data_IF_640092159836
#
_entry.id   IF_640092159836
#
_cell.length_a   1.000
_cell.length_b   1.000
_cell.length_c   1.000
_cell.angle_alpha   90.00
_cell.angle_beta   90.00
_cell.angle_gamma   90.00
#
_symmetry.space_group_name_H-M   'P 1'
#
loop_
_entity.id
_entity.type
_entity.pdbx_description
1 polymer ?
#
# COMPACT_ATOMS: atom_id res chain seq x y z
N UNK A 1 3.05 -0.89 8.51
CA UNK A 1 3.36 0.31 7.54
C UNK A 1 2.64 0.13 6.26
N UNK A 2 2.00 1.33 5.90
CA UNK A 2 1.51 1.53 4.76
C UNK A 2 2.55 2.18 3.51
N UNK A 3 2.96 1.47 2.61
CA UNK A 3 3.82 2.07 1.76
C UNK A 3 3.23 2.53 0.42
N UNK A 4 3.53 3.96 0.13
CA UNK A 4 3.00 4.12 -1.66
C UNK A 4 4.03 4.28 -2.03
N UNK A 5 3.69 3.48 -3.32
CA UNK A 5 4.90 3.46 -4.22
C UNK A 5 4.35 3.28 -5.61
N UNK A 6 4.97 4.04 -6.61
CA UNK A 6 4.55 4.13 -8.07
C UNK A 6 5.72 4.14 -8.89
N UNK A 7 5.54 3.51 -10.14
CA UNK A 7 6.24 3.43 -11.19
C UNK A 7 5.61 4.90 -12.24
N UNK A 8 6.22 5.32 -12.82
CA UNK A 8 5.25 6.46 -13.84
C UNK A 8 6.44 6.09 -15.05
N UNK A 9 5.80 5.91 -16.12
CA UNK A 9 5.95 5.46 -17.74
C UNK A 9 5.73 7.31 -18.72
N UNK A 10 6.74 7.47 -18.68
CA UNK A 10 6.43 8.93 -20.00
C UNK A 10 5.94 7.93 -21.71
N UNK A 11 4.83 7.34 -21.61
CA UNK A 11 4.38 6.32 -22.83
C UNK A 11 3.22 6.54 -22.59
N UNK A 12 2.57 6.66 -23.91
CA UNK A 12 0.95 5.88 -24.03
C UNK A 12 0.88 4.60 -24.74
N UNK A 13 1.76 4.02 -25.00
CA UNK A 13 1.68 2.29 -25.45
C UNK A 13 2.20 1.53 -23.90
N UNK A 14 0.96 1.20 -22.95
CA UNK A 14 0.52 0.65 -22.28
C UNK A 14 0.70 -0.85 -22.26
N UNK A 15 0.58 -1.64 -23.71
CA UNK A 15 0.87 -2.84 -23.65
C UNK A 15 2.53 -2.53 -23.73
N UNK A 16 3.22 -2.46 -24.09
CA UNK A 16 4.66 -2.16 -24.14
C UNK A 16 5.31 -2.47 -22.78
N UNK A 17 4.43 -1.09 -22.29
CA UNK A 17 4.91 -1.75 -20.35
C UNK A 17 4.52 -2.67 -19.91
N UNK A 18 3.87 -3.22 -20.03
CA UNK A 18 2.76 -4.74 -19.61
C UNK A 18 3.72 -5.90 -19.92
N UNK A 19 4.41 -5.49 -21.22
CA UNK A 19 4.85 -6.81 -21.90
C UNK A 19 6.37 -6.51 -20.97
N UNK A 20 7.01 -5.20 -20.83
CA UNK A 20 8.10 -5.19 -20.22
C UNK A 20 8.17 -5.59 -18.85
N UNK A 21 6.60 -5.47 -18.28
CA UNK A 21 7.02 -6.19 -16.31
C UNK A 21 6.78 -7.54 -16.46
N UNK A 22 5.92 -8.39 -17.74
CA UNK A 22 6.35 -9.96 -17.68
C UNK A 22 7.39 -10.23 -18.25
N UNK A 23 7.83 -9.38 -19.17
CA UNK A 23 9.20 -9.63 -19.10
C UNK A 23 10.12 -10.31 -18.22
N UNK A 24 10.32 -8.90 -17.08
CA UNK A 24 11.24 -8.71 -16.51
C UNK A 24 10.80 -9.64 -14.97
N UNK A 25 9.30 -10.30 -14.91
CA UNK A 25 9.18 -11.13 -13.50
C UNK A 25 9.26 -12.43 -14.31
N UNK A 26 9.09 -12.22 -15.82
CA UNK A 26 9.56 -14.02 -15.82
C UNK A 26 11.70 -13.78 -16.24
N UNK A 27 12.18 -12.97 -16.34
CA UNK A 27 13.70 -12.86 -16.38
C UNK A 27 14.19 -13.38 -14.69
N UNK A 28 13.31 -12.95 -13.96
CA UNK A 28 13.23 -13.31 -12.10
C UNK A 28 13.14 -14.25 -11.88
N UNK A 29 12.90 -15.09 -12.62
CA UNK A 29 12.17 -16.69 -11.99
C UNK A 29 10.97 -16.35 -11.53
N UNK A 30 10.23 -15.31 -11.65
CA UNK A 30 8.67 -15.63 -11.29
C UNK A 30 7.25 -16.13 -12.08
N UNK A 31 6.88 -16.67 -12.04
CA UNK A 31 5.42 -17.45 -11.91
C UNK A 31 4.38 -16.38 -12.17
N UNK A 32 3.84 -16.15 -13.43
CA UNK A 32 2.71 -15.24 -13.19
C UNK A 32 1.34 -16.27 -12.61
N UNK A 33 0.28 -15.10 -12.21
CA UNK A 33 -0.51 -15.83 -11.03
C UNK A 33 -2.02 -14.57 -11.38
N UNK A 34 -3.46 -15.28 -10.95
CA UNK A 34 -4.47 -14.10 -11.22
C UNK A 34 -4.87 -14.53 -9.35
N UNK A 35 -4.69 -13.63 -8.34
CA UNK A 35 -5.40 -13.55 -7.23
C UNK A 35 -6.62 -13.23 -7.30
N UNK A 36 -6.92 -12.89 -8.19
CA UNK A 36 -8.70 -12.73 -8.32
C UNK A 36 -9.07 -13.99 -8.68
N UNK A 37 -8.66 -14.79 -9.31
CA UNK A 37 -9.13 -16.06 -9.75
C UNK A 37 -10.35 -16.87 -8.64
N UNK A 38 -11.06 -17.71 -9.14
CA UNK A 38 -11.94 -19.03 -8.45
C UNK A 38 -10.50 -19.89 -7.41
N UNK A 39 -9.72 -20.15 -8.01
CA UNK A 39 -9.27 -21.33 -7.47
C UNK A 39 -7.99 -21.05 -6.52
N UNK A 40 -7.46 -21.50 -5.49
CA UNK A 40 -7.07 -21.61 -4.31
C UNK A 40 -5.28 -21.05 -4.64
N UNK A 41 -4.64 -19.57 -5.00
CA UNK A 41 -3.67 -19.17 -5.57
C UNK A 41 -2.60 -19.85 -4.86
N UNK A 42 -1.21 -20.45 -5.56
CA UNK A 42 -0.08 -20.73 -4.79
C UNK A 42 0.04 -19.66 -3.94
N UNK A 43 0.67 -19.69 -2.56
CA UNK A 43 1.76 -19.06 -1.98
C UNK A 43 2.79 -19.16 -2.30
N UNK A 44 3.22 -17.86 -2.61
CA UNK A 44 4.56 -17.57 -3.00
C UNK A 44 5.73 -16.75 -1.70
N UNK A 45 6.58 -17.47 -1.58
CA UNK A 45 7.46 -16.66 -0.32
C UNK A 45 7.79 -15.46 -0.60
N UNK A 46 8.43 -15.27 -1.82
CA UNK A 46 8.41 -14.09 -2.73
C UNK A 46 7.32 -13.31 -3.39
N UNK A 47 6.80 -12.50 -3.60
CA UNK A 47 5.54 -12.37 -4.56
C UNK A 47 5.73 -10.31 -4.86
N UNK A 48 6.05 -10.36 -6.06
CA UNK A 48 5.24 -8.90 -6.87
C UNK A 48 4.25 -9.12 -7.48
N UNK A 49 3.66 -7.96 -6.57
CA UNK A 49 2.05 -7.36 -7.02
C UNK A 49 1.97 -5.77 -7.11
N UNK A 50 1.72 -5.78 -8.42
CA UNK A 50 1.36 -4.14 -8.99
C UNK A 50 -0.10 -4.19 -10.04
N UNK A 51 -0.13 -3.14 -10.19
CA UNK A 51 -1.44 -3.04 -11.06
C UNK A 51 -0.98 -2.04 -12.27
N UNK A 52 -1.24 -2.07 -13.49
CA UNK A 52 -1.01 -0.91 -14.76
C UNK A 52 -2.10 -0.20 -14.57
N UNK A 53 -2.24 1.03 -14.71
CA UNK A 53 -3.14 1.82 -15.01
C UNK A 53 -3.73 1.69 -16.34
N UNK A 54 -4.73 2.65 -16.41
CA UNK A 54 -4.72 2.96 -17.84
C UNK A 54 -3.88 4.29 -18.29
N UNK A 55 -3.47 5.18 -19.56
CA UNK A 55 -2.89 5.78 -19.86
C UNK A 55 -3.65 7.23 -19.49
N UNK A 56 -3.17 8.22 -18.69
CA UNK A 56 -3.46 9.41 -18.61
C UNK A 56 -2.80 10.51 -18.77
N UNK A 57 -3.43 11.37 -19.09
CA UNK A 57 -2.64 12.62 -20.42
C UNK A 57 -2.05 13.35 -18.73
N UNK A 58 -0.85 13.63 -18.90
CA UNK A 58 -0.26 14.88 -18.27
C UNK A 58 -0.03 16.33 -18.74
N UNK A 59 0.57 17.05 -18.21
CA UNK A 59 1.21 18.27 -18.70
C UNK A 59 2.06 17.77 -20.01
N UNK A 60 1.90 17.79 -21.30
CA UNK A 60 2.64 17.85 -22.43
C UNK A 60 2.96 16.16 -22.89
N UNK A 61 3.03 15.30 -21.81
CA UNK A 61 2.99 13.81 -21.99
C UNK A 61 2.11 12.85 -21.75
N UNK A 62 1.84 11.98 -22.25
CA UNK A 62 0.85 10.85 -21.43
C UNK A 62 1.65 10.11 -20.96
N UNK A 63 1.24 9.17 -19.79
CA UNK A 63 1.54 8.38 -18.60
C UNK A 63 1.20 7.30 -18.49
N UNK A 64 1.52 6.27 -18.03
CA UNK A 64 1.34 5.14 -17.62
C UNK A 64 1.79 4.64 -16.43
N UNK A 65 0.73 4.56 -15.10
CA UNK A 65 1.73 4.25 -13.72
C UNK A 65 1.05 3.17 -13.39
N UNK A 66 2.36 2.33 -13.06
CA UNK A 66 2.46 0.97 -12.30
C UNK A 66 2.02 1.18 -10.46
N UNK A 67 1.27 1.05 -9.94
CA UNK A 67 0.89 1.07 -8.34
C UNK A 67 1.56 -0.36 -8.15
N UNK A 68 2.10 -0.27 -7.06
CA UNK A 68 3.21 -1.45 -6.33
C UNK A 68 2.75 -1.56 -5.31
N UNK A 69 2.53 -2.86 -4.88
CA UNK A 69 2.16 -3.03 -2.94
C UNK A 69 3.15 -2.76 -2.39
N UNK A 70 5.12 -2.76 -3.14
CA UNK A 70 5.88 -2.64 -2.27
C UNK A 70 6.66 -2.03 -3.39
N UNK A 71 7.82 -1.44 -2.93
CA UNK A 71 8.93 -1.38 -3.87
C UNK A 71 9.76 -2.47 -4.36
N UNK A 72 10.15 -2.98 -5.65
CA UNK A 72 10.73 -3.59 -6.11
C UNK A 72 11.74 -3.40 -7.33
N UNK A 73 12.95 -3.75 -6.46
CA UNK A 73 14.26 -3.51 -7.11
C UNK A 73 14.67 -3.58 -8.71
N UNK A 74 15.20 -3.25 -9.27
CA UNK A 74 14.99 -2.71 -10.60
C UNK A 74 14.03 -3.16 -11.84
N UNK A 75 12.78 -3.19 -11.60
CA UNK A 75 12.13 -3.04 -12.44
C UNK A 75 11.94 -1.75 -13.03
N UNK A 76 11.93 -0.19 -12.32
CA UNK A 76 11.83 0.64 -12.94
C UNK A 76 12.85 1.08 -13.97
N UNK A 77 14.35 0.04 -13.80
CA UNK A 77 15.38 0.14 -14.87
C UNK A 77 15.54 0.18 -15.88
N UNK A 78 14.26 -1.68 -15.92
CA UNK A 78 13.95 -2.45 -16.97
C UNK A 78 12.63 -1.95 -17.48
N UNK A 79 12.30 -1.05 -17.49
CA UNK A 79 11.74 0.06 -17.55
C UNK A 79 12.05 1.21 -18.94
N UNK A 80 12.76 1.47 -18.54
CA UNK A 80 13.81 2.77 -19.11
C UNK A 80 13.77 1.97 -20.77
N UNK A 81 13.70 0.68 -20.56
CA UNK A 81 14.25 0.59 -22.34
C UNK A 81 12.80 0.54 -22.90
N UNK A 82 11.84 0.95 -22.50
CA UNK A 82 10.79 0.74 -23.12
C UNK A 82 10.23 2.75 -23.10
N UNK A 83 10.19 3.43 -22.45
CA UNK A 83 10.39 4.87 -21.85
C UNK A 83 11.34 5.17 -20.85
N UNK A 84 10.96 6.36 -21.14
CA UNK A 84 11.67 7.32 -19.59
C UNK A 84 10.32 6.71 -18.19
N UNK A 85 11.05 6.00 -16.87
CA UNK A 85 10.25 5.76 -15.82
C UNK A 85 10.56 6.40 -14.73
N UNK A 86 10.49 6.87 -13.81
CA UNK A 86 10.73 6.97 -12.54
C UNK A 86 9.69 6.37 -11.13
N UNK A 87 10.57 6.30 -10.23
CA UNK A 87 10.42 5.23 -9.08
C UNK A 87 9.84 6.67 -8.01
N UNK A 88 8.38 6.71 -7.74
CA UNK A 88 8.36 7.51 -6.41
C UNK A 88 7.77 6.41 -5.05
N UNK A 89 8.53 6.37 -4.23
CA UNK A 89 8.33 5.38 -3.55
C UNK A 89 8.45 6.94 -1.68
N UNK A 90 7.55 6.22 -1.28
CA UNK A 90 6.57 6.97 -0.18
C UNK A 90 6.82 6.30 0.96
N UNK A 91 7.19 6.02 2.22
CA UNK A 91 6.96 4.70 3.01
C UNK A 91 6.46 5.64 4.00
N UNK A 92 5.03 5.37 4.55
CA UNK A 92 4.36 5.84 5.60
C UNK A 92 5.18 6.12 6.79
N UNK A 93 4.62 7.58 7.53
CA UNK A 93 5.55 7.85 8.59
C UNK A 93 4.69 7.83 9.99
N UNK A 94 5.80 7.16 10.88
CA UNK A 94 5.30 7.63 12.26
C UNK A 94 5.57 9.05 12.49
N UNK A 95 4.87 9.76 12.69
CA UNK A 95 4.98 11.02 13.39
C UNK A 95 5.93 11.00 13.96
N UNK A 96 7.22 11.91 14.15
CA UNK A 96 8.37 11.99 14.90
C UNK A 96 9.04 11.02 15.51
N UNK A 97 10.43 10.70 15.77
CA UNK A 97 11.82 10.08 15.57
C UNK A 97 11.50 10.06 17.35
N UNK A 98 11.19 9.06 18.00
CA UNK A 98 11.11 8.83 19.72
C UNK A 98 11.90 7.04 20.10
N UNK A 99 12.29 6.90 20.76
CA UNK A 99 12.75 5.38 20.81
C UNK A 99 11.15 4.66 21.43
N UNK A 100 11.23 3.97 20.73
CA UNK A 100 9.48 3.08 20.39
C UNK A 100 9.62 2.09 21.17
N UNK A 101 9.06 1.55 22.41
CA UNK A 101 8.78 0.74 23.35
C UNK A 101 7.38 -0.33 23.00
N UNK A 102 7.20 -1.32 22.59
CA UNK A 102 5.93 -2.16 21.97
C UNK A 102 4.82 -1.38 21.44
N UNK A 103 5.36 -0.24 20.13
CA UNK A 103 4.84 -0.05 19.55
C UNK A 103 3.90 1.36 19.90
N UNK A 104 4.61 2.10 21.64
CA UNK A 104 4.20 3.18 22.50
C UNK A 104 5.15 3.86 21.84
N UNK A 105 5.09 5.18 21.57
CA UNK A 105 6.08 6.01 21.42
C UNK A 105 5.81 6.61 22.86
N UNK A 106 7.40 6.41 23.66
CA UNK A 106 7.58 6.88 24.65
C UNK A 106 7.75 8.03 25.20
N UNK A 107 8.00 9.26 23.79
CA UNK A 107 7.87 10.62 24.04
C UNK A 107 6.79 11.38 24.12
N UNK A 108 5.68 10.49 24.17
CA UNK A 108 4.33 11.23 24.31
C UNK A 108 3.56 10.25 25.63
N UNK A 109 4.57 10.15 26.35
CA UNK A 109 3.75 9.58 27.82
C UNK A 109 4.00 11.21 28.91
N UNK A 110 3.25 11.29 29.66
CA UNK A 110 4.01 12.00 30.51
C UNK A 110 4.83 11.73 31.28
N UNK A 111 5.69 12.67 32.03
CA UNK A 111 6.98 13.26 32.25
C UNK A 111 6.62 12.22 33.59
N UNK A 112 5.59 11.63 34.39
CA UNK A 112 5.93 10.76 35.34
C UNK A 112 5.68 9.15 34.69
N UNK A 113 5.35 9.01 33.69
CA UNK A 113 5.24 7.89 33.05
C UNK A 113 6.53 7.09 32.44
N UNK A 114 7.54 8.48 31.53
CA UNK A 114 8.74 8.12 31.56
C UNK A 114 9.69 7.67 32.26
N UNK A 115 9.39 8.04 33.83
CA UNK A 115 10.12 7.84 34.70
C UNK A 115 10.02 6.68 35.48
N UNK A 116 8.54 6.06 35.13
CA UNK A 116 8.46 4.83 35.31
C UNK A 116 8.91 3.81 33.98
N UNK A 117 8.59 4.33 33.14
CA UNK A 117 9.29 2.86 31.85
C UNK A 117 11.01 2.54 31.75
N UNK A 118 11.31 3.91 32.74
CA UNK A 118 12.96 3.36 32.57
C UNK A 118 12.94 2.59 33.74
N UNK A 119 12.46 2.15 34.27
CA UNK A 119 12.31 1.41 36.08
C UNK A 119 12.00 0.17 35.31
N UNK A 120 11.30 -0.05 34.72
CA UNK A 120 10.53 -1.75 34.43
C UNK A 120 11.49 -2.42 33.71
N UNK A 121 11.72 -3.45 33.95
CA UNK A 121 12.03 -5.02 33.83
C UNK A 121 11.44 -5.88 32.89
N UNK A 122 12.11 -5.45 31.23
CA UNK A 122 11.70 -6.18 29.88
C UNK A 122 11.12 -7.00 29.99
N UNK A 123 11.44 -8.45 30.93
CA UNK A 123 10.76 -9.78 31.34
C UNK A 123 9.07 -9.52 31.75
N UNK A 124 8.97 -8.59 32.37
CA UNK A 124 7.25 -8.29 33.04
C UNK A 124 6.72 -7.50 32.13
N UNK A 125 7.39 -7.28 31.32
CA UNK A 125 6.27 -6.56 30.08
C UNK A 125 5.76 -7.05 29.19
N UNK A 126 6.45 -8.25 28.85
CA UNK A 126 5.64 -9.17 27.77
C UNK A 126 4.61 -10.07 28.67
N UNK A 127 4.43 -10.32 29.79
CA UNK A 127 3.39 -11.13 30.65
C UNK A 127 2.24 -9.80 30.76
N UNK A 128 3.15 -8.81 31.01
CA UNK A 128 1.87 -7.34 30.93
C UNK A 128 0.79 -7.69 29.92
N UNK A 129 1.68 -7.60 28.39
CA UNK A 129 1.75 -7.15 26.82
C UNK A 129 0.09 -8.68 26.97
N UNK A 130 0.63 -9.64 27.44
CA UNK A 130 -0.15 -10.71 26.90
C UNK A 130 -1.42 -10.50 28.04
N UNK A 131 -1.14 -10.05 29.04
CA UNK A 131 -2.68 -9.55 29.70
C UNK A 131 -3.37 -9.01 29.32
N UNK A 132 -2.94 -7.42 28.47
CA UNK A 132 -3.59 -6.43 27.88
C UNK A 132 -4.71 -7.30 26.46
N UNK A 133 -3.80 -7.95 25.63
CA UNK A 133 -4.04 -8.40 24.82
C UNK A 133 -5.52 -9.78 24.90
N UNK A 134 -5.59 -10.19 26.20
CA UNK A 134 -6.30 -11.49 27.12
C UNK A 134 -7.84 -10.29 27.38
N UNK A 135 -7.21 -9.12 27.54
CA UNK A 135 -8.06 -8.01 28.54
C UNK A 135 -9.01 -7.27 27.18
N UNK A 136 -8.25 -7.13 26.10
CA UNK A 136 -8.93 -6.69 24.86
C UNK A 136 -9.77 -7.72 24.00
N UNK A 137 -9.47 -8.88 23.63
CA UNK A 137 -10.38 -10.00 23.66
C UNK A 137 -11.80 -10.16 24.25
N UNK A 138 -11.62 -9.34 25.75
CA UNK A 138 -12.86 -9.42 26.70
C UNK A 138 -13.63 -8.03 26.73
N UNK A 139 -12.65 -7.12 26.48
CA UNK A 139 -13.86 -5.57 26.23
C UNK A 139 -14.40 -5.58 24.66
N UNK A 140 -15.29 -6.26 24.04
CA UNK A 140 -16.08 -5.87 22.97
C UNK A 140 -16.77 -4.69 23.31
N UNK A 141 -16.58 -3.43 23.75
CA UNK A 141 -17.37 -2.53 24.82
C UNK A 141 -16.20 -1.46 24.80
N UNK A 142 -15.98 -0.95 23.69
CA UNK A 142 -14.65 -0.47 23.72
C UNK A 142 -14.81 1.28 24.62
N UNK A 143 -14.00 1.54 24.84
CA UNK A 143 -13.52 2.66 26.08
C UNK A 143 -12.97 4.22 25.40
N UNK A 144 -13.14 4.80 25.75
CA UNK A 144 -12.53 6.36 24.31
C UNK A 144 -11.02 6.33 24.27
N UNK A 145 -10.01 5.18 25.65
CA UNK A 145 -8.77 5.14 25.23
C UNK A 145 -8.68 4.56 24.38
N UNK A 146 -9.51 3.05 23.93
CA UNK A 146 -8.65 2.04 22.79
C UNK A 146 -9.51 2.48 21.88
N UNK A 147 -10.47 3.72 21.76
CA UNK A 147 -10.97 4.59 20.17
C UNK A 147 -9.62 5.47 19.90
N UNK A 148 -8.80 6.10 21.25
CA UNK A 148 -7.87 6.61 20.63
C UNK A 148 -6.49 6.06 20.17
N UNK A 149 -5.43 4.87 20.91
CA UNK A 149 -5.21 4.07 20.86
C UNK A 149 -5.25 3.38 18.85
N UNK A 150 -6.35 3.14 18.73
CA UNK A 150 -7.33 2.84 17.47
C UNK A 150 -7.19 4.05 16.19
N UNK A 151 -6.87 5.02 17.15
CA UNK A 151 -7.24 6.42 16.01
C UNK A 151 -5.79 6.51 15.48
N UNK A 152 -4.66 6.38 16.93
CA UNK A 152 -3.23 6.87 16.36
C UNK A 152 -2.72 5.67 15.52
N UNK A 153 -3.06 5.06 15.74
CA UNK A 153 -2.41 3.33 15.01
C UNK A 153 -2.84 3.27 13.53
N UNK A 154 -3.95 4.11 13.13
CA UNK A 154 -4.46 4.07 12.09
C UNK A 154 -4.17 5.24 11.54
N UNK A 155 -3.77 6.16 11.81
CA UNK A 155 -2.85 7.58 11.77
C UNK A 155 -1.96 7.86 11.63
N UNK A 156 -0.83 6.60 11.92
CA UNK A 156 0.80 6.18 12.01
C UNK A 156 0.41 5.11 10.59
N UNK A 157 -0.18 4.74 10.31
CA UNK A 157 -0.26 4.09 9.07
C UNK A 157 -0.68 4.50 7.79
N UNK A 158 -0.86 6.43 8.02
CA UNK A 158 -1.52 6.94 7.04
C UNK A 158 -0.44 7.51 6.33
N UNK A 159 -0.47 8.29 5.23
CA UNK A 159 0.20 8.73 4.53
C UNK A 159 0.68 10.26 4.69
N UNK A 160 1.83 10.58 4.95
CA UNK A 160 1.99 11.87 4.69
C UNK A 160 2.61 13.18 3.69
N UNK A 161 1.52 13.15 3.46
CA UNK A 161 1.92 13.97 1.83
C UNK A 161 2.38 15.17 2.40
N UNK A 162 1.93 15.94 3.12
CA UNK A 162 2.50 17.15 4.10
C UNK A 162 4.16 17.67 4.60
N UNK A 163 4.32 16.04 5.13
CA UNK A 163 5.69 15.64 5.37
C UNK A 163 6.77 16.72 4.29
N UNK A 164 7.87 16.36 4.84
CA UNK A 164 9.24 16.59 3.98
C UNK A 164 9.57 15.83 2.71
N UNK A 165 9.52 14.46 2.99
CA UNK A 165 8.91 13.51 1.83
C UNK A 165 7.94 13.27 0.70
N UNK A 166 6.72 14.09 1.26
CA UNK A 166 5.65 14.00 0.62
C UNK A 166 5.76 15.29 -0.52
N UNK A 167 6.27 16.21 0.06
CA UNK A 167 6.51 17.60 -0.49
C UNK A 167 7.39 17.84 -1.52
N UNK A 168 8.26 16.99 -1.51
CA UNK A 168 9.39 16.83 -2.64
C UNK A 168 8.50 15.78 -3.34
N UNK A 169 8.69 15.02 -3.63
CA UNK A 169 7.52 14.00 -4.15
C UNK A 169 6.09 15.01 -4.87
N UNK A 170 5.60 15.74 -4.64
CA UNK A 170 5.18 16.85 -4.72
C UNK A 170 5.44 17.49 -6.09
N UNK A 171 6.67 18.23 -5.35
CA UNK A 171 7.57 18.87 -5.88
C UNK A 171 7.99 18.67 -7.40
N UNK A 172 8.60 17.23 -7.56
CA UNK A 172 8.88 16.54 -8.66
C UNK A 172 7.75 15.93 -9.48
N UNK A 173 6.49 15.34 -9.12
CA UNK A 173 5.51 15.16 -10.28
C UNK A 173 4.95 16.83 -10.62
N UNK A 174 4.79 17.31 -10.20
CA UNK A 174 4.59 18.63 -10.90
C UNK A 174 5.70 18.97 -12.08
N UNK A 175 6.62 19.04 -11.67
CA UNK A 175 8.28 19.18 -12.49
C UNK A 175 8.12 18.44 -14.23
N UNK A 176 7.58 17.28 -13.46
CA UNK A 176 7.37 16.08 -14.39
C UNK A 176 5.87 16.46 -15.15
N UNK A 177 5.12 17.51 -14.71
CA UNK A 177 3.52 17.33 -15.30
C UNK A 177 3.12 15.77 -15.54
N UNK A 178 2.98 15.14 -13.97
CA UNK A 178 2.16 14.27 -14.14
C UNK A 178 0.63 14.90 -13.77
N UNK A 179 -0.36 13.82 -14.17
CA UNK A 179 -2.42 14.22 -14.03
C UNK A 179 -1.66 14.57 -12.27
N UNK A 180 -3.11 15.12 -12.56
CA UNK A 180 -3.83 16.02 -10.85
C UNK A 180 -3.70 14.73 -10.29
N UNK A 181 -4.52 13.53 -10.58
CA UNK A 181 -4.55 12.65 -9.82
C UNK A 181 -3.80 11.41 -9.54
N UNK A 182 -2.36 12.00 -9.70
CA UNK A 182 -1.23 11.07 -9.83
C UNK A 182 -1.15 9.44 -8.23
N UNK A 183 -1.45 10.81 -7.46
CA UNK A 183 -1.29 9.73 -6.21
C UNK A 183 -2.74 8.97 -5.99
N UNK A 184 -3.25 8.82 -6.73
CA UNK A 184 -4.74 7.93 -6.50
C UNK A 184 -5.04 6.85 -7.45
N UNK A 185 -5.54 6.15 -7.19
CA UNK A 185 -6.21 5.27 -5.93
C UNK A 185 -4.22 4.54 -5.30
N UNK A 186 -4.10 4.32 -4.63
CA UNK A 186 -3.34 3.86 -3.86
C UNK A 186 -3.00 2.27 -3.68
N UNK A 187 -2.44 1.37 -3.73
CA UNK A 187 -2.13 -0.15 -4.15
C UNK A 187 -3.46 -1.08 -3.36
N UNK A 188 -3.76 -0.41 -1.89
CA UNK A 188 -4.69 -1.43 -1.35
C UNK A 188 -5.91 -1.06 -1.75
N UNK A 189 -5.97 0.36 -1.97
CA UNK A 189 -8.06 1.37 -2.20
C UNK A 189 -8.32 0.11 -3.96
N UNK A 190 -7.32 0.27 -4.68
CA UNK A 190 -7.17 -0.04 -5.91
C UNK A 190 -7.48 -1.74 -5.67
N UNK A 191 -6.60 -2.42 -5.17
CA UNK A 191 -6.94 -4.12 -4.79
C UNK A 191 -8.30 -4.35 -4.31
N UNK A 192 -8.59 -3.31 -3.51
CA UNK A 192 -9.96 -3.89 -2.93
C UNK A 192 -11.17 -3.50 -3.79
N UNK A 193 -10.86 -3.09 -4.27
CA UNK A 193 -12.30 -2.12 -5.47
C UNK A 193 -12.07 -3.43 -6.73
N UNK A 194 -11.03 -3.88 -7.28
CA UNK A 194 -10.94 -4.54 -8.24
C UNK A 194 -11.24 -5.85 -7.59
N UNK A 195 -11.33 -6.35 -6.66
CA UNK A 195 -11.79 -7.59 -5.83
C UNK A 195 -13.17 -7.67 -6.03
N UNK A 196 -13.90 -6.73 -5.56
CA UNK A 196 -15.44 -5.86 -5.56
C UNK A 196 -15.72 -6.18 -7.01
N UNK A 197 -15.60 -5.28 -7.81
CA UNK A 197 -15.64 -5.18 -9.11
C UNK A 197 -15.37 -6.48 -9.88
N UNK A 198 -14.64 -7.46 -9.79
CA UNK A 198 -14.49 -8.84 -10.35
C UNK A 198 -15.57 -9.83 -9.83
N UNK A 199 -15.94 -9.06 -8.42
CA UNK A 199 -17.14 -10.62 -8.26
C UNK A 199 -18.27 -10.21 -8.46
N UNK A 200 -19.07 -8.60 -8.61
CA UNK A 200 -19.76 -8.37 -9.49
C UNK A 200 -20.02 -8.70 -10.96
N UNK A 201 -19.02 -8.32 -11.25
CA UNK A 201 -18.92 -9.32 -12.57
C UNK A 201 -19.29 -10.30 -13.42
N UNK A 202 -18.88 -11.64 -12.16
CA UNK A 202 -19.11 -12.96 -12.02
C UNK A 202 -20.63 -13.10 -11.52
N UNK A 203 -20.87 -12.21 -10.91
CA UNK A 203 -22.26 -12.42 -9.85
C UNK A 203 -23.05 -11.21 -9.58
N UNK A 204 -23.58 -10.46 -10.82
CA UNK A 204 -24.58 -8.59 -10.77
C UNK A 204 -25.29 -9.01 -9.42
N UNK A 205 -25.76 -9.74 -9.22
CA UNK A 205 -26.76 -10.02 -8.00
C UNK A 205 -26.03 -10.50 -6.41
N UNK A 206 -24.74 -10.23 -6.57
CA UNK A 206 -23.98 -11.00 -5.40
C UNK A 206 -24.08 -10.49 -4.07
N UNK A 207 -24.74 -9.99 -2.66
CA UNK A 207 -24.95 -9.78 -1.72
C UNK A 207 -23.44 -8.94 -1.43
N UNK A 208 -23.18 -7.42 -1.11
CA UNK A 208 -22.17 -7.20 -0.61
C UNK A 208 -21.88 -7.05 0.48
N UNK A 209 -21.09 -7.37 0.94
CA UNK A 209 -20.32 -7.56 2.49
C UNK A 209 -19.97 -6.18 2.96
N UNK A 210 -19.73 -6.06 4.05
CA UNK A 210 -19.85 -4.96 4.87
C UNK A 210 -17.94 -4.48 4.07
N UNK A 211 -17.96 -2.92 4.14
CA UNK A 211 -17.10 -2.45 2.95
C UNK A 211 -17.02 -2.35 1.77
N UNK A 212 -17.68 -3.33 1.06
CA UNK A 212 -17.56 -3.17 -0.17
C UNK A 212 -18.54 -2.19 -0.97
N UNK A 213 -19.09 -1.03 -0.30
CA UNK A 213 -19.51 -0.48 -1.15
C UNK A 213 -18.88 0.46 -1.16
N UNK A 214 -18.30 0.78 -0.04
CA UNK A 214 -17.13 2.04 0.18
C UNK A 214 -15.87 1.52 -1.00
N UNK A 215 -15.36 0.17 -0.54
CA UNK A 215 -14.46 -0.04 -1.86
C UNK A 215 -14.85 -0.20 -3.44
N UNK A 216 -16.03 0.04 -3.42
CA UNK A 216 -16.36 -0.08 -4.92
C UNK A 216 -16.40 1.16 -5.63
N UNK A 217 -17.04 2.32 -4.45
CA UNK A 217 -17.76 3.68 -4.83
C UNK A 217 -15.81 4.04 -5.10
N UNK A 218 -15.32 3.80 -4.00
CA UNK A 218 -13.20 4.54 -4.30
C UNK A 218 -12.62 4.24 -5.57
N UNK A 219 -13.27 3.53 -6.17
CA UNK A 219 -12.51 3.49 -7.52
C UNK A 219 -13.58 2.39 -8.15
N UNK A 220 -14.44 3.90 -9.05
CA UNK A 220 -15.63 3.32 -9.77
C UNK A 220 -15.48 2.33 -11.07
N UNK A 221 -13.67 2.47 -11.51
CA UNK A 221 -13.54 1.94 -13.16
C UNK A 221 -12.39 1.18 -12.80
N UNK A 222 -12.40 0.56 -11.22
CA UNK A 222 -11.06 -0.45 -11.46
C UNK A 222 -10.77 -1.36 -12.25
N UNK A 223 -11.62 -1.84 -12.94
CA UNK A 223 -11.31 -3.03 -14.10
C UNK A 223 -10.62 -2.57 -15.27
N UNK A 224 -10.69 -1.24 -15.35
CA UNK A 224 -9.44 -0.43 -16.63
C UNK A 224 -8.22 -0.58 -16.29
N UNK A 225 -7.69 -0.84 -14.77
CA UNK A 225 -6.41 -1.83 -14.55
C UNK A 225 -5.90 -3.10 -14.59
N UNK A 226 -5.00 -3.43 -14.95
CA UNK A 226 -4.81 -4.49 -15.22
C UNK A 226 -3.60 -5.16 -14.35
N UNK A 227 -4.59 -5.90 -13.42
CA UNK A 227 -2.98 -6.89 -12.64
C UNK A 227 -2.03 -7.32 -12.93
N UNK A 228 -1.23 -6.94 -12.58
CA UNK A 228 0.23 -8.27 -12.93
C UNK A 228 1.11 -8.82 -11.43
N UNK A 229 0.65 -9.81 -10.82
CA UNK A 229 1.06 -10.93 -10.22
C UNK A 229 2.09 -11.80 -10.20
N UNK A 230 3.51 -11.84 -9.80
CA UNK A 230 4.34 -13.14 -10.11
C UNK A 230 5.00 -13.10 -8.80
N UNK A 231 5.18 -15.09 -8.22
CA UNK A 231 5.54 -15.12 -7.31
C UNK A 231 7.12 -16.42 -7.61
N UNK A 232 7.74 -16.11 -6.62
CA UNK A 232 8.84 -16.85 -6.98
C UNK A 232 8.90 -18.50 -5.94
N UNK A 233 8.78 -19.70 -6.42
CA UNK A 233 8.62 -21.06 -5.68
C UNK A 233 9.74 -20.98 -5.07
N UNK A 234 10.27 -21.18 -3.68
CA UNK A 234 11.03 -21.43 -2.88
C UNK A 234 12.29 -22.18 -3.53
#
# INVERSE_FOLDING_TARGET
MSNWCSIFCATEDRDSVMAAVRAWLAANGCVLYDPFSVIPGASYPVAVKLFVSPTAQGAGSAWVRLILAEPVAGLAEALQGVAPAVLFDLAGGSAAGGATLAGVDLAALSGDAQAMASRVDMKQAGAMANRLIGSLGKRLGASDADAAAARALLAAAQIDWSGAAGSRLIAEAFRLGLPASWQTPDFTTLRDAYAVHKRLERSPNARLYPGDAEARDAVPDALTYTPIFGGKRA
#
